data_IF_718380760377
#
_entry.id   IF_718380760377
#
_cell.length_a   1.000
_cell.length_b   1.000
_cell.length_c   1.000
_cell.angle_alpha   90.00
_cell.angle_beta   90.00
_cell.angle_gamma   90.00
#
_symmetry.space_group_name_H-M   'P 1'
#
loop_
_entity.id
_entity.type
_entity.pdbx_description
1 polymer ?
#
# COMPACT_ATOMS: atom_id res chain seq x y z
N UNK A 1 -15.75 2.01 34.00
CA UNK A 1 -16.80 2.83 33.33
C UNK A 1 -17.28 1.54 32.31
N UNK A 2 -18.79 2.28 31.75
CA UNK A 2 -19.73 1.65 31.14
C UNK A 2 -18.95 1.62 29.45
N UNK A 3 -17.61 1.92 29.39
CA UNK A 3 -17.60 1.64 28.03
C UNK A 3 -16.52 0.82 27.71
N UNK A 4 -15.76 0.16 28.80
CA UNK A 4 -15.26 -1.23 28.66
C UNK A 4 -16.06 -2.23 28.41
N UNK A 5 -16.01 -3.26 27.45
CA UNK A 5 -16.83 -4.16 27.23
C UNK A 5 -15.90 -5.29 26.65
N UNK A 6 -16.60 -6.48 26.86
CA UNK A 6 -15.93 -7.76 26.70
C UNK A 6 -16.41 -8.11 25.08
N UNK A 7 -14.92 -8.64 24.66
CA UNK A 7 -14.81 -8.82 23.42
C UNK A 7 -16.27 -9.92 23.07
N UNK A 8 -16.95 -9.59 21.78
CA UNK A 8 -18.36 -10.71 21.18
C UNK A 8 -19.09 -9.10 20.68
N UNK A 9 -20.35 -10.19 20.08
CA UNK A 9 -21.86 -9.51 19.73
C UNK A 9 -23.12 -9.68 20.89
N UNK A 10 -23.05 -8.34 21.19
CA UNK A 10 -24.22 -8.48 22.10
C UNK A 10 -23.83 -8.97 23.13
N UNK A 11 -24.70 -10.05 23.34
CA UNK A 11 -24.37 -10.99 24.53
C UNK A 11 -23.95 -12.20 24.90
N UNK A 12 -23.71 -12.10 23.08
CA UNK A 12 -22.61 -13.60 22.95
C UNK A 12 -21.37 -13.48 23.30
N UNK A 13 -20.33 -13.58 23.99
CA UNK A 13 -19.18 -13.43 24.45
C UNK A 13 -18.32 -14.49 24.93
N UNK A 14 -18.12 -15.38 24.04
CA UNK A 14 -17.42 -16.72 24.16
C UNK A 14 -15.92 -16.05 24.53
N UNK A 15 -16.16 -17.26 25.91
CA UNK A 15 -14.42 -17.44 26.63
C UNK A 15 -13.29 -17.11 25.34
N UNK A 16 -13.34 -18.11 24.44
CA UNK A 16 -12.09 -17.93 23.36
C UNK A 16 -11.96 -16.66 23.11
N UNK A 17 -12.57 -15.94 22.58
CA UNK A 17 -12.49 -14.28 21.81
C UNK A 17 -11.98 -13.37 23.31
N UNK A 18 -11.80 -14.35 24.55
CA UNK A 18 -11.60 -12.86 25.38
C UNK A 18 -10.25 -13.33 25.79
N UNK A 19 -9.44 -14.18 25.43
CA UNK A 19 -8.09 -14.09 25.50
C UNK A 19 -7.21 -13.41 24.25
N UNK A 20 -7.76 -12.80 23.37
CA UNK A 20 -7.74 -11.87 22.24
C UNK A 20 -8.08 -10.19 22.69
N UNK A 21 -8.82 -10.25 23.72
CA UNK A 21 -9.04 -8.71 24.72
C UNK A 21 -8.29 -7.96 25.33
N UNK A 22 -7.34 -7.51 24.54
CA UNK A 22 -6.30 -6.85 25.17
C UNK A 22 -5.54 -5.80 24.06
N UNK A 23 -4.34 -5.24 24.15
CA UNK A 23 -3.75 -4.67 22.48
C UNK A 23 -3.00 -5.65 21.86
N UNK A 24 -2.61 -6.46 22.41
CA UNK A 24 -1.56 -7.38 21.79
C UNK A 24 -2.58 -8.39 20.27
N UNK A 25 -3.31 -8.62 21.27
CA UNK A 25 -4.56 -8.75 20.03
C UNK A 25 -5.39 -8.31 19.41
N UNK A 26 -5.49 -7.10 19.50
CA UNK A 26 -5.70 -6.32 18.74
C UNK A 26 -4.86 -5.64 17.71
N UNK A 27 -3.33 -6.10 17.88
CA UNK A 27 -2.35 -5.21 16.84
C UNK A 27 -2.13 -6.34 16.19
N UNK A 28 -2.14 -7.69 16.22
CA UNK A 28 -2.11 -8.88 15.44
C UNK A 28 -3.42 -8.88 14.53
N UNK A 29 -4.33 -8.23 14.70
CA UNK A 29 -5.70 -8.53 13.86
C UNK A 29 -5.53 -7.14 13.09
N UNK A 30 -4.99 -5.91 13.84
CA UNK A 30 -4.42 -4.69 12.88
C UNK A 30 -3.13 -4.97 11.66
N UNK A 31 -2.22 -5.58 12.36
CA UNK A 31 -1.46 -6.45 11.38
C UNK A 31 -1.51 -7.16 10.03
N UNK A 32 -2.27 -8.10 10.49
CA UNK A 32 -2.55 -8.97 9.20
C UNK A 32 -3.67 -8.00 8.40
N UNK A 33 -4.23 -7.38 8.71
CA UNK A 33 -5.16 -6.33 7.83
C UNK A 33 -4.02 -5.61 6.70
N UNK A 34 -3.13 -4.71 7.77
CA UNK A 34 -1.81 -4.14 7.43
C UNK A 34 -0.71 -4.72 6.31
N UNK A 35 -0.97 -5.50 6.56
CA UNK A 35 -0.19 -7.12 5.77
C UNK A 35 -1.01 -6.42 4.66
N UNK A 36 -2.22 -7.37 4.35
CA UNK A 36 -3.34 -7.86 3.24
C UNK A 36 -3.51 -6.52 2.18
N UNK A 37 -3.56 -5.13 2.96
CA UNK A 37 -3.74 -3.99 3.01
C UNK A 37 -2.35 -3.64 1.51
N UNK A 38 -1.25 -3.79 2.15
CA UNK A 38 0.09 -3.30 1.35
C UNK A 38 -0.24 -4.96 0.39
N UNK A 39 0.36 -5.57 0.61
CA UNK A 39 -0.03 -6.84 -0.52
C UNK A 39 -0.77 -6.38 -1.84
N UNK A 40 -1.97 -6.40 -1.55
CA UNK A 40 -2.91 -5.84 -2.62
C UNK A 40 -2.44 -4.43 -3.25
N UNK A 41 -2.50 -3.36 -2.42
CA UNK A 41 -2.15 -2.29 -3.34
C UNK A 41 -1.26 -1.67 -3.49
N UNK A 42 0.40 -2.13 -2.91
CA UNK A 42 1.33 -1.76 -3.34
C UNK A 42 2.10 -2.89 -3.76
N UNK A 43 1.69 -4.45 -3.35
CA UNK A 43 2.42 -5.01 -4.42
C UNK A 43 1.80 -5.80 -5.64
N UNK A 44 0.50 -6.47 -5.58
CA UNK A 44 -0.20 -6.74 -6.68
C UNK A 44 -0.30 -6.38 -7.41
N UNK A 45 -1.32 -4.79 -6.92
CA UNK A 45 -1.48 -3.91 -8.15
C UNK A 45 -0.20 -3.56 -8.92
N UNK A 46 0.82 -2.98 -8.52
CA UNK A 46 2.01 -2.89 -8.99
C UNK A 46 2.78 -4.08 -9.86
N UNK A 47 2.58 -5.02 -9.47
CA UNK A 47 3.12 -6.16 -10.24
C UNK A 47 2.13 -6.33 -11.68
N UNK A 48 1.03 -6.32 -11.44
CA UNK A 48 -0.41 -6.94 -12.11
C UNK A 48 0.14 -5.66 -13.30
N UNK A 49 0.28 -4.33 -13.32
CA UNK A 49 0.15 -3.46 -14.10
C UNK A 49 0.74 -3.58 -15.94
N UNK A 50 1.95 -4.22 -15.80
CA UNK A 50 2.19 -4.47 -17.40
C UNK A 50 1.33 -5.93 -17.98
N UNK A 51 0.76 -6.14 -17.52
CA UNK A 51 -0.34 -7.27 -17.99
C UNK A 51 -1.42 -6.64 -18.30
N UNK A 52 -1.89 -5.96 -17.60
CA UNK A 52 -3.17 -5.39 -17.52
C UNK A 52 -2.79 -4.00 -19.08
N UNK A 53 -1.81 -3.41 -18.66
CA UNK A 53 -1.60 -2.73 -20.13
C UNK A 53 -2.02 -3.68 -21.48
N UNK A 54 -0.84 -4.62 -21.32
CA UNK A 54 -0.75 -5.40 -22.20
C UNK A 54 -2.53 -6.62 -22.43
N UNK A 55 -3.41 -6.72 -22.07
CA UNK A 55 -4.45 -7.38 -21.53
C UNK A 55 -5.72 -6.68 -21.92
N UNK A 56 -5.54 -5.09 -21.94
CA UNK A 56 -7.08 -4.19 -22.28
C UNK A 56 -6.45 -3.23 -23.11
N UNK A 57 -5.60 -3.25 -23.75
CA UNK A 57 -5.24 -2.32 -24.90
C UNK A 57 -5.03 -0.72 -24.05
N UNK A 58 -4.39 -0.71 -22.75
CA UNK A 58 -4.07 0.24 -22.05
C UNK A 58 -2.50 1.29 -22.07
N UNK A 59 -3.19 2.26 -22.55
CA UNK A 59 -1.39 3.37 -22.48
C UNK A 59 -0.86 3.38 -20.50
N UNK A 60 0.34 3.47 -20.64
CA UNK A 60 0.96 3.84 -19.03
C UNK A 60 0.13 5.30 -18.48
N UNK A 61 -0.46 5.94 -19.48
CA UNK A 61 -1.01 7.37 -18.19
C UNK A 61 -2.31 6.87 -17.65
N UNK A 62 -2.95 5.88 -18.37
CA UNK A 62 -4.41 5.06 -17.87
C UNK A 62 -4.23 4.52 -16.85
N UNK A 63 -3.19 3.72 -16.86
CA UNK A 63 -2.86 2.63 -15.54
C UNK A 63 -2.16 3.27 -14.87
N UNK A 64 -1.64 4.33 -15.13
CA UNK A 64 -1.07 5.25 -13.99
C UNK A 64 -1.98 6.37 -13.10
N UNK A 65 -3.25 6.53 -13.48
CA UNK A 65 -4.47 6.58 -13.11
C UNK A 65 -5.22 5.76 -12.15
N UNK A 66 -5.23 4.59 -13.09
CA UNK A 66 -5.67 3.24 -11.39
C UNK A 66 -4.72 3.34 -10.59
N UNK A 67 -3.37 3.53 -10.71
CA UNK A 67 -2.37 3.17 -9.13
C UNK A 67 -2.93 4.43 -8.33
N UNK A 68 -2.78 5.99 -9.17
CA UNK A 68 -3.23 6.96 -8.27
C UNK A 68 -4.54 7.01 -7.72
N UNK A 69 -5.61 6.18 -8.20
CA UNK A 69 -7.24 6.40 -7.97
C UNK A 69 -7.12 5.89 -6.10
N UNK A 70 -6.52 4.75 -5.74
CA UNK A 70 -6.37 4.20 -4.17
C UNK A 70 -5.68 5.63 -3.52
N UNK A 71 -4.77 6.56 -4.24
CA UNK A 71 -4.38 7.73 -3.27
C UNK A 71 -5.60 8.76 -3.12
N UNK A 72 -6.60 8.85 -4.33
CA UNK A 72 -7.14 10.26 -4.73
C UNK A 72 -8.22 9.95 -3.39
N UNK A 73 -8.75 8.67 -3.21
CA UNK A 73 -10.03 8.52 -2.65
C UNK A 73 -9.50 8.47 -0.69
N UNK A 74 -8.02 7.78 -0.71
CA UNK A 74 -7.37 8.15 0.81
C UNK A 74 -7.32 9.47 1.43
N UNK A 75 -6.67 10.35 0.40
CA UNK A 75 -6.42 12.35 0.22
C UNK A 75 -7.93 12.41 0.77
N UNK A 76 -8.55 12.34 -0.13
CA UNK A 76 -10.18 12.86 -0.07
C UNK A 76 -10.91 12.28 1.45
N UNK A 77 -10.99 11.06 1.91
CA UNK A 77 -11.57 10.50 2.86
C UNK A 77 -11.10 10.73 4.08
N UNK A 78 -9.09 11.00 3.86
CA UNK A 78 -8.91 10.68 5.38
C UNK A 78 -9.10 11.92 6.85
N UNK A 79 -9.20 13.21 6.03
CA UNK A 79 -9.56 14.17 7.02
C UNK A 79 -10.70 13.94 7.25
N UNK A 80 -12.07 13.57 6.62
CA UNK A 80 -13.57 13.40 6.99
C UNK A 80 -13.33 11.98 7.81
N UNK A 81 -12.78 10.75 7.57
CA UNK A 81 -13.22 9.48 8.55
C UNK A 81 -12.31 9.46 9.92
N UNK A 82 -11.23 10.52 9.62
CA UNK A 82 -10.55 10.52 10.96
C UNK A 82 -11.52 11.73 11.68
N UNK A 83 -12.28 12.55 11.83
CA UNK A 83 -12.82 13.25 12.08
C UNK A 83 -14.38 12.89 12.78
N UNK A 84 -14.90 12.17 11.92
CA UNK A 84 -16.26 11.20 12.22
C UNK A 84 -15.85 10.30 13.00
N UNK A 85 -14.69 9.32 12.76
CA UNK A 85 -14.33 7.94 13.09
C UNK A 85 -13.63 8.13 14.42
N UNK A 86 -13.25 8.70 15.00
CA UNK A 86 -12.77 9.37 16.02
C UNK A 86 -13.48 9.14 17.52
N UNK A 87 -14.72 9.78 17.24
CA UNK A 87 -16.14 9.69 17.87
C UNK A 87 -16.98 8.23 18.22
N UNK A 88 -16.85 7.52 17.05
CA UNK A 88 -17.14 6.59 16.57
C UNK A 88 -16.42 5.12 17.23
N UNK A 89 -17.44 3.95 16.71
CA UNK A 89 -16.62 2.76 17.30
C UNK A 89 -15.35 2.24 16.65
N UNK A 90 -14.03 2.34 17.06
CA UNK A 90 -13.31 2.25 16.02
C UNK A 90 -12.68 1.45 15.47
N UNK A 91 -12.93 0.15 16.61
CA UNK A 91 -12.71 -1.32 16.15
C UNK A 91 -14.15 -1.49 14.78
N UNK A 92 -15.06 -1.29 15.03
CA UNK A 92 -15.99 -1.37 13.88
C UNK A 92 -15.79 -0.65 12.56
N UNK A 93 -14.83 0.26 12.43
CA UNK A 93 -14.51 1.30 11.07
C UNK A 93 -13.51 0.24 10.70
N UNK A 94 -12.80 -0.53 11.38
CA UNK A 94 -11.65 -1.53 10.75
C UNK A 94 -12.74 -2.43 10.64
N UNK A 95 -13.71 -2.96 10.95
CA UNK A 95 -14.28 -3.94 10.39
C UNK A 95 -15.07 -3.44 8.61
N UNK A 96 -15.61 -2.29 8.57
CA UNK A 96 -15.79 -1.72 7.50
C UNK A 96 -14.93 -1.62 6.93
N UNK A 97 -13.58 -1.13 7.22
CA UNK A 97 -12.29 -1.37 6.37
C UNK A 97 -11.69 -2.53 5.86
N UNK A 98 -11.86 -3.63 6.45
CA UNK A 98 -11.67 -4.71 6.11
C UNK A 98 -12.88 -5.20 4.72
N UNK A 99 -14.08 -4.75 4.65
CA UNK A 99 -14.89 -4.64 3.97
C UNK A 99 -14.89 -4.42 2.77
N UNK A 100 -14.42 -3.04 2.85
CA UNK A 100 -14.00 -2.67 1.60
C UNK A 100 -12.88 -2.67 1.29
N UNK A 101 -11.39 -3.32 1.77
CA UNK A 101 -10.36 -3.59 0.93
C UNK A 101 -10.72 -5.09 0.30
N UNK A 102 -11.58 -5.65 1.36
CA UNK A 102 -12.08 -7.17 0.11
C UNK A 102 -12.86 -6.83 -0.69
N UNK A 103 -13.66 -6.03 -0.63
CA UNK A 103 -14.80 -5.68 -2.08
C UNK A 103 -14.18 -4.80 -3.34
N UNK A 104 -12.84 -4.12 -2.76
CA UNK A 104 -12.05 -3.58 -3.77
C UNK A 104 -10.90 -4.36 -4.46
N UNK A 105 -10.45 -5.68 -3.62
CA UNK A 105 -9.71 -6.55 -4.44
C UNK A 105 -10.86 -7.68 -5.12
N UNK A 106 -12.14 -7.81 -4.72
CA UNK A 106 -12.98 -8.74 -6.11
C UNK A 106 -12.90 -8.10 -6.95
N UNK A 107 -13.80 -6.63 -7.06
CA UNK A 107 -13.99 -5.63 -7.94
C UNK A 107 -12.71 -5.59 -8.84
N UNK A 108 -11.59 -5.26 -7.87
CA UNK A 108 -10.04 -5.56 -9.11
C UNK A 108 -10.22 -6.89 -10.21
N UNK A 109 -10.70 -7.92 -9.32
CA UNK A 109 -10.22 -9.27 -10.44
C UNK A 109 -11.26 -8.96 -11.72
N UNK A 110 -12.63 -8.24 -11.34
CA UNK A 110 -13.79 -8.46 -12.38
C UNK A 110 -13.12 -8.68 -13.21
N UNK A 111 -12.86 -8.00 -14.38
CA UNK A 111 -12.64 -7.48 -15.58
C UNK A 111 -11.92 -8.90 -16.05
N UNK A 112 -11.24 -9.68 -15.17
CA UNK A 112 -10.60 -11.25 -16.18
C UNK A 112 -11.92 -11.75 -16.54
N UNK A 113 -12.86 -11.91 -15.40
CA UNK A 113 -14.20 -13.00 -15.69
C UNK A 113 -15.07 -12.24 -16.72
N UNK A 114 -15.30 -10.94 -16.95
CA UNK A 114 -15.93 -10.45 -18.05
C UNK A 114 -15.85 -9.91 -18.98
N UNK A 115 -14.06 -10.06 -19.56
CA UNK A 115 -13.52 -9.15 -20.73
C UNK A 115 -13.56 -10.76 -21.97
N UNK A 116 -14.12 -11.91 -21.32
CA UNK A 116 -13.71 -13.23 -21.88
C UNK A 116 -12.16 -13.78 -22.20
N UNK A 117 -12.02 -14.65 -23.48
CA UNK A 117 -10.63 -15.05 -23.24
C UNK A 117 -9.71 -14.71 -24.01
N UNK A 118 -8.47 -14.94 -23.32
CA UNK A 118 -7.25 -13.90 -24.40
C UNK A 118 -6.81 -14.50 -25.27
N UNK A 119 -6.46 -13.94 -26.53
CA UNK A 119 -6.51 -14.33 -27.84
C UNK A 119 -5.41 -13.92 -28.00
N UNK A 120 -4.27 -14.75 -28.19
CA UNK A 120 -2.48 -15.09 -27.91
C UNK A 120 -2.81 -14.33 -29.60
N UNK A 121 -2.36 -13.42 -29.89
CA UNK A 121 -1.70 -12.71 -31.33
C UNK A 121 -1.00 -13.57 -31.89
N UNK A 122 -1.30 -13.65 -33.40
CA UNK A 122 -0.13 -14.00 -34.10
C UNK A 122 1.51 -13.23 -33.93
N UNK A 123 2.73 -13.78 -34.02
CA UNK A 123 4.34 -14.06 -33.86
C UNK A 123 4.09 -12.65 -34.50
N UNK A 124 4.39 -11.28 -34.16
CA UNK A 124 4.99 -10.04 -34.93
C UNK A 124 6.17 -10.59 -34.98
N UNK A 125 6.99 -11.19 -36.48
CA UNK A 125 8.19 -11.32 -37.08
C UNK A 125 8.58 -9.84 -37.23
N UNK A 126 9.72 -9.63 -35.64
CA UNK A 126 9.89 -7.85 -35.52
C UNK A 126 11.35 -8.10 -36.76
N UNK A 127 10.81 -8.17 -37.79
CA UNK A 127 11.71 -7.87 -39.23
C UNK A 127 11.18 -7.76 -40.26
N UNK A 128 10.77 -6.23 -40.89
CA UNK A 128 9.77 -5.79 -42.30
C UNK A 128 10.96 -7.32 -43.29
N UNK A 129 10.25 -8.28 -43.47
CA UNK A 129 10.80 -9.13 -44.82
C UNK A 129 10.17 -8.42 -46.06
N UNK A 130 11.43 -7.28 -46.50
CA UNK A 130 11.75 -6.71 -47.87
C UNK A 130 11.96 -7.97 -48.57
N UNK A 131 10.82 -8.52 -49.29
CA UNK A 131 10.40 -9.32 -50.44
C UNK A 131 9.94 -8.22 -51.50
N UNK A 132 10.68 -8.13 -53.03
CA UNK A 132 10.57 -7.31 -53.55
C UNK A 132 8.92 -7.59 -53.86
N UNK A 133 8.60 -6.47 -54.18
CA UNK A 133 7.68 -5.94 -55.82
C UNK A 133 6.27 -6.58 -55.54
N UNK A 134 5.51 -6.62 -54.18
CA UNK A 134 4.00 -6.72 -53.94
C UNK A 134 3.99 -5.96 -53.29
N UNK A 135 2.98 -4.94 -53.69
CA UNK A 135 2.13 -4.03 -53.38
C UNK A 135 0.74 -4.44 -52.14
N UNK A 136 1.09 -5.23 -51.27
CA UNK A 136 0.27 -5.51 -50.62
C UNK A 136 -0.39 -5.12 -49.81
N UNK A 137 -1.43 -4.31 -50.40
CA UNK A 137 -2.28 -3.46 -50.07
C UNK A 137 -2.94 -4.29 -48.09
N UNK A 138 -1.91 -3.46 -47.15
CA UNK A 138 -2.63 -3.29 -46.37
C UNK A 138 -2.90 -2.84 -45.96
N UNK A 139 -4.27 -2.84 -46.28
CA UNK A 139 -5.78 -1.69 -45.43
C UNK A 139 -5.48 -2.35 -44.31
N UNK A 140 -4.63 -1.37 -43.37
CA UNK A 140 -5.13 -1.52 -42.16
C UNK A 140 -6.55 -1.62 -41.34
N UNK A 141 -7.10 -2.52 -41.83
CA UNK A 141 -8.91 -2.19 -41.09
C UNK A 141 -8.45 -1.61 -39.94
N UNK A 142 -9.37 -0.63 -39.83
CA UNK A 142 -9.73 0.20 -39.04
C UNK A 142 -10.38 -0.70 -37.67
N UNK A 143 -10.11 -1.71 -37.42
CA UNK A 143 -10.57 -2.38 -35.90
C UNK A 143 -11.80 -1.64 -35.30
N UNK A 144 -12.77 -2.39 -35.65
CA UNK A 144 -13.96 -2.34 -34.42
C UNK A 144 -13.83 -1.24 -33.32
N UNK A 145 -13.89 -0.43 -32.73
CA UNK A 145 -13.34 0.32 -31.50
C UNK A 145 -13.52 -0.91 -30.32
N UNK A 146 -12.20 -1.60 -30.03
CA UNK A 146 -12.18 -2.45 -28.92
C UNK A 146 -13.08 -2.01 -27.65
N UNK A 147 -13.79 -2.64 -27.09
CA UNK A 147 -14.47 -2.28 -25.58
C UNK A 147 -13.38 -2.55 -24.40
N UNK A 148 -12.26 -3.17 -24.78
CA UNK A 148 -11.40 -3.83 -23.60
C UNK A 148 -10.61 -2.46 -22.78
N UNK A 149 -10.29 -1.13 -23.35
CA UNK A 149 -10.22 -0.01 -22.46
C UNK A 149 -11.08 0.21 -21.57
N UNK A 150 -12.31 0.04 -21.97
CA UNK A 150 -13.65 0.57 -20.90
C UNK A 150 -13.32 -0.24 -19.82
N UNK A 151 -12.35 -1.41 -19.26
CA UNK A 151 -12.81 -2.23 -18.36
C UNK A 151 -11.26 -1.01 -17.48
N UNK A 152 -11.31 -0.03 -17.46
CA UNK A 152 -10.92 0.95 -16.75
C UNK A 152 -11.61 1.68 -15.70
N UNK A 153 -12.53 1.33 -15.84
CA UNK A 153 -13.37 2.31 -14.82
C UNK A 153 -13.83 1.14 -14.10
N UNK A 154 -13.58 0.11 -14.29
CA UNK A 154 -13.39 -1.47 -13.02
C UNK A 154 -12.28 -0.99 -12.12
N UNK A 155 -11.12 -1.26 -12.60
CA UNK A 155 -10.09 -0.62 -12.20
C UNK A 155 -10.08 -0.08 -11.34
N UNK A 156 -10.35 1.33 -11.57
CA UNK A 156 -10.23 2.39 -10.87
C UNK A 156 -11.47 2.60 -9.54
N UNK A 157 -12.55 1.76 -10.13
CA UNK A 157 -13.86 1.62 -9.23
C UNK A 157 -12.97 0.70 -7.96
N UNK A 158 -12.24 -0.44 -8.60
CA UNK A 158 -11.53 -1.04 -7.36
C UNK A 158 -10.19 -0.32 -6.75
N UNK A 159 -9.78 0.33 -7.16
CA UNK A 159 -8.96 0.71 -6.27
C UNK A 159 -9.53 2.00 -5.92
N UNK A 160 -10.23 3.08 -6.06
CA UNK A 160 -11.06 3.93 -4.89
C UNK A 160 -11.70 3.32 -3.69
N UNK A 161 -12.25 1.67 -4.22
CA UNK A 161 -13.00 0.99 -2.83
C UNK A 161 -11.74 0.52 -1.57
N UNK A 162 -10.81 0.13 -2.66
CA UNK A 162 -9.09 0.16 -1.40
C UNK A 162 -8.92 0.98 -0.89
N UNK A 163 -8.75 2.57 -1.31
CA UNK A 163 -8.94 3.57 -0.98
C UNK A 163 -9.68 4.09 0.29
N UNK A 164 -10.99 4.07 0.40
CA UNK A 164 -11.82 3.91 1.32
C UNK A 164 -11.44 3.22 2.38
N UNK A 165 -11.05 1.45 2.08
CA UNK A 165 -10.64 0.77 3.10
C UNK A 165 -9.50 1.45 3.30
N UNK A 166 -8.50 1.50 3.11
CA UNK A 166 -7.17 1.98 3.36
C UNK A 166 -7.39 3.28 4.61
N UNK A 167 -8.50 4.01 4.22
CA UNK A 167 -7.82 5.33 4.56
C UNK A 167 -8.21 4.81 6.73
N UNK A 168 -9.49 4.49 7.27
CA UNK A 168 -9.81 4.32 8.73
C UNK A 168 -8.68 3.19 9.18
N UNK A 169 -7.91 2.33 8.34
CA UNK A 169 -7.05 1.27 8.61
C UNK A 169 -6.02 2.08 9.79
N UNK A 170 -5.60 3.46 8.86
CA UNK A 170 -3.99 4.07 8.90
C UNK A 170 -4.75 5.21 9.80
N UNK A 171 -5.87 6.18 9.63
CA UNK A 171 -6.49 7.06 10.46
C UNK A 171 -6.89 6.21 12.29
N UNK A 172 -7.71 5.63 12.37
CA UNK A 172 -8.07 4.85 13.25
C UNK A 172 -7.98 3.89 14.06
N UNK A 173 -6.79 3.09 13.40
CA UNK A 173 -6.40 1.90 13.52
C UNK A 173 -5.59 2.16 14.57
N UNK A 174 -4.46 3.06 14.37
CA UNK A 174 -3.10 3.66 14.95
C UNK A 174 -3.92 4.67 15.91
N UNK A 175 -4.57 5.08 15.82
CA UNK A 175 -5.62 6.22 17.01
C UNK A 175 -6.08 5.26 17.93
N UNK A 176 -6.59 4.01 17.73
CA UNK A 176 -7.18 2.99 18.59
C UNK A 176 -6.35 2.59 19.69
N UNK A 177 -4.82 2.21 18.86
CA UNK A 177 -3.71 0.99 19.43
C UNK A 177 -3.21 2.76 20.44
N UNK A 178 -2.92 3.79 20.33
CA UNK A 178 -2.58 4.83 20.64
C UNK A 178 -3.22 4.86 22.29
N UNK A 179 -4.51 5.21 22.35
CA UNK A 179 -5.78 5.24 22.92
C UNK A 179 -5.82 3.79 24.19
N UNK A 180 -5.66 2.79 23.77
CA UNK A 180 -5.55 1.38 24.70
C UNK A 180 -4.18 0.87 25.60
N UNK A 181 -2.77 2.05 24.78
CA UNK A 181 -1.71 1.57 25.26
C UNK A 181 -1.18 2.46 26.04
N UNK A 182 -0.22 1.97 26.86
CA UNK A 182 0.46 3.34 27.86
C UNK A 182 1.56 4.41 26.45
N UNK A 183 1.38 5.08 27.06
CA UNK A 183 2.28 6.33 26.13
C UNK A 183 3.56 5.95 25.65
N UNK A 184 4.37 5.03 26.84
CA UNK A 184 5.51 4.70 26.48
C UNK A 184 5.63 3.52 25.81
N UNK A 185 4.32 2.70 25.40
CA UNK A 185 4.51 1.71 24.17
C UNK A 185 3.70 1.79 23.16
N UNK A 186 3.05 3.04 23.18
CA UNK A 186 1.94 3.15 22.42
C UNK A 186 3.08 3.58 20.92
N UNK A 187 4.38 3.71 20.97
CA UNK A 187 4.90 4.26 19.73
C UNK A 187 5.70 3.02 19.30
N UNK A 188 5.94 1.75 19.99
CA UNK A 188 6.75 0.45 20.08
C UNK A 188 5.08 -0.51 18.38
N UNK A 189 3.50 -0.02 19.34
CA UNK A 189 2.82 -1.06 18.50
C UNK A 189 2.31 -0.39 17.44
N UNK A 190 2.40 0.77 17.46
CA UNK A 190 2.05 1.61 16.05
C UNK A 190 3.65 1.42 15.06
N UNK A 191 4.71 1.33 15.53
CA UNK A 191 5.64 1.45 14.75
C UNK A 191 5.58 -0.21 14.20
N UNK A 192 5.20 -1.49 14.92
CA UNK A 192 5.22 -3.05 14.40
C UNK A 192 3.77 -2.98 13.26
N UNK A 193 2.78 -1.80 13.26
CA UNK A 193 1.43 -1.86 12.87
C UNK A 193 2.18 -1.55 11.38
N UNK A 194 2.88 -0.35 11.29
CA UNK A 194 3.32 0.38 10.13
C UNK A 194 4.54 -0.49 9.49
N UNK A 195 5.60 -1.69 10.24
CA UNK A 195 6.23 -2.57 9.50
C UNK A 195 5.70 -3.72 8.46
N UNK A 196 4.61 -3.84 9.54
CA UNK A 196 3.53 -5.17 9.05
C UNK A 196 2.92 -4.38 6.90
N UNK A 197 3.07 -3.50 7.65
CA UNK A 197 2.50 -2.52 5.95
C UNK A 197 3.35 -2.44 5.37
N UNK A 198 4.62 -2.36 5.35
CA UNK A 198 5.61 -1.96 4.60
C UNK A 198 6.20 -3.63 3.98
N UNK A 199 6.19 -4.95 4.51
CA UNK A 199 6.33 -5.99 4.62
C UNK A 199 5.27 -6.55 3.56
N UNK A 200 4.18 -6.12 3.81
CA UNK A 200 2.81 -6.60 2.61
C UNK A 200 3.44 -6.28 1.42
N UNK A 201 3.58 -5.06 0.58
CA UNK A 201 4.05 -5.30 -1.15
C UNK A 201 5.54 -6.28 -1.36
N UNK A 202 6.44 -6.86 -0.17
CA UNK A 202 7.28 -7.50 -0.68
C UNK A 202 6.88 -9.30 -0.77
N UNK A 203 5.60 -9.34 0.18
CA UNK A 203 5.18 -10.60 0.09
C UNK A 203 4.31 -10.72 -1.20
N UNK A 204 3.27 -9.93 -1.47
CA UNK A 204 2.69 -9.24 -2.48
C UNK A 204 3.30 -9.27 -4.20
N UNK A 205 4.64 -8.93 -4.59
CA UNK A 205 5.77 -9.07 -5.14
C UNK A 205 5.82 -10.40 -5.44
N UNK A 206 6.44 -11.04 -4.09
CA UNK A 206 6.48 -12.58 -4.61
C UNK A 206 5.33 -13.36 -5.17
N UNK A 207 4.27 -13.14 -4.16
CA UNK A 207 3.04 -14.27 -4.51
C UNK A 207 2.76 -14.06 -5.91
N UNK A 208 2.89 -12.59 -7.01
CA UNK A 208 1.90 -12.00 -7.42
C UNK A 208 3.22 -12.32 -8.76
N UNK A 209 4.42 -12.49 -8.56
CA UNK A 209 5.83 -12.83 -9.50
C UNK A 209 5.33 -14.42 -9.88
N UNK A 210 5.09 -14.99 -8.63
CA UNK A 210 4.93 -16.71 -8.90
C UNK A 210 3.63 -17.18 -9.89
N UNK A 211 2.87 -16.45 -9.23
CA UNK A 211 1.50 -16.34 -10.50
C UNK A 211 1.54 -15.95 -12.02
N UNK A 212 2.52 -14.78 -12.32
CA UNK A 212 2.65 -14.54 -13.40
C UNK A 212 3.91 -15.39 -14.58
N UNK A 213 4.20 -17.04 -13.76
CA UNK A 213 4.03 -18.20 -14.64
C UNK A 213 3.61 -18.75 -14.66
N UNK A 214 1.79 -18.93 -14.07
CA UNK A 214 0.86 -19.40 -14.89
C UNK A 214 -0.16 -19.16 -15.79
N UNK A 215 -0.20 -19.50 -16.73
CA UNK A 215 -0.87 -18.62 -17.66
C UNK A 215 -2.42 -17.96 -17.34
N UNK A 216 -2.79 -16.58 -17.82
CA UNK A 216 -3.93 -15.83 -17.39
C UNK A 216 -5.29 -16.96 -18.07
N UNK A 217 -5.70 -17.71 -18.90
CA UNK A 217 -6.66 -18.62 -19.06
C UNK A 217 -5.88 -19.86 -18.54
N UNK A 218 -6.39 -20.32 -17.14
CA UNK A 218 -5.73 -21.74 -16.78
C UNK A 218 -6.27 -23.15 -17.34
N UNK A 219 -7.51 -22.73 -17.86
CA UNK A 219 -8.51 -24.12 -19.07
C UNK A 219 -7.39 -23.57 -20.08
N UNK A 220 -7.02 -24.01 -20.90
CA UNK A 220 -6.25 -23.82 -22.05
C UNK A 220 -7.54 -24.88 -22.82
N UNK A 221 -8.20 -24.43 -23.71
CA UNK A 221 -8.81 -25.43 -24.35
C UNK A 221 -7.70 -26.15 -25.79
N UNK A 222 -8.02 -27.51 -25.08
CA UNK A 222 -7.47 -28.48 -26.23
C UNK A 222 -8.17 -28.46 -27.51
N UNK A 223 -7.12 -27.43 -28.60
CA UNK A 223 -7.66 -26.74 -29.82
C UNK A 223 -6.65 -27.72 -30.53
N UNK A 224 -7.21 -28.99 -31.35
CA UNK A 224 -6.72 -30.38 -31.60
C UNK A 224 -5.72 -29.94 -32.96
N UNK A 225 -5.67 -28.64 -33.36
CA UNK A 225 -4.88 -28.55 -34.79
C UNK A 225 -3.74 -26.85 -34.37
N UNK A 226 -2.62 -27.15 -33.91
CA UNK A 226 -1.67 -25.94 -34.39
C UNK A 226 -0.52 -26.54 -33.28
N UNK A 227 0.11 -26.77 -34.06
CA UNK A 227 1.89 -27.33 -32.79
C UNK A 227 1.81 -26.24 -31.98
N UNK A 228 0.72 -26.36 -31.17
CA UNK A 228 1.32 -25.46 -29.66
C UNK A 228 1.72 -25.98 -28.28
N UNK A 229 2.97 -26.69 -28.67
CA UNK A 229 3.79 -27.19 -27.36
C UNK A 229 4.91 -26.46 -26.95
N UNK A 230 5.19 -25.07 -27.41
CA UNK A 230 6.28 -24.73 -26.38
C UNK A 230 5.51 -23.48 -26.53
N UNK A 231 4.93 -23.07 -25.50
CA UNK A 231 4.48 -21.67 -24.63
C UNK A 231 5.77 -21.00 -23.78
N UNK A 232 6.72 -20.45 -24.11
CA UNK A 232 7.54 -19.95 -23.82
C UNK A 232 7.03 -18.81 -22.77
N UNK A 233 7.36 -18.90 -21.09
CA UNK A 233 6.95 -18.03 -20.44
C UNK A 233 7.76 -16.23 -20.83
N UNK A 234 8.99 -16.40 -21.54
CA UNK A 234 9.99 -15.18 -22.19
C UNK A 234 9.20 -14.81 -23.15
N UNK A 235 7.63 -15.37 -24.07
CA UNK A 235 7.42 -14.62 -24.92
C UNK A 235 6.74 -13.80 -24.74
N UNK A 236 7.04 -12.49 -25.40
CA UNK A 236 6.22 -10.77 -24.54
C UNK A 236 4.56 -11.03 -24.48
N UNK A 237 3.83 -11.75 -25.14
CA UNK A 237 2.66 -12.17 -25.57
C UNK A 237 1.72 -12.94 -24.12
N UNK A 238 2.81 -13.12 -23.69
CA UNK A 238 2.66 -13.79 -22.57
C UNK A 238 2.10 -12.94 -20.85
N UNK A 239 0.96 -13.66 -20.89
CA UNK A 239 0.36 -12.79 -19.61
C UNK A 239 0.31 -13.80 -18.42
N UNK A 240 0.18 -13.19 -17.17
CA UNK A 240 0.22 -14.10 -16.32
C UNK A 240 -1.01 -14.16 -15.17
N UNK A 241 -1.27 -15.67 -14.37
CA UNK A 241 -2.89 -15.48 -13.61
C UNK A 241 -3.00 -14.24 -12.81
N UNK A 242 -2.64 -12.90 -12.81
CA UNK A 242 -2.66 -11.95 -12.01
C UNK A 242 -3.98 -12.01 -10.54
N UNK A 243 -5.33 -12.44 -11.50
CA UNK A 243 -6.27 -12.36 -10.69
C UNK A 243 -6.73 -13.23 -9.13
N UNK A 244 -5.48 -14.48 -9.20
CA UNK A 244 -5.76 -15.41 -8.50
C UNK A 244 -5.91 -14.67 -7.17
N UNK A 245 -4.59 -14.02 -7.10
CA UNK A 245 -4.01 -13.20 -6.02
C UNK A 245 -4.93 -12.12 -4.90
N UNK A 246 -5.42 -11.75 -6.44
CA UNK A 246 -6.88 -10.57 -5.51
C UNK A 246 -7.94 -11.46 -5.06
N UNK A 247 -8.34 -12.92 -5.73
CA UNK A 247 -9.38 -13.85 -4.82
C UNK A 247 -8.93 -13.84 -4.09
N UNK A 248 -7.59 -14.80 -3.83
CA UNK A 248 -7.18 -15.27 -2.66
C UNK A 248 -6.82 -13.94 -1.60
N UNK A 249 -6.54 -12.95 -1.15
CA UNK A 249 -6.86 -11.53 -0.48
C UNK A 249 -8.74 -11.54 0.05
N UNK A 250 -8.64 -11.31 -1.58
CA UNK A 250 -10.44 -10.81 -1.21
C UNK A 250 -10.94 -12.05 0.40
N UNK A 251 -10.93 -12.68 0.36
CA UNK A 251 -11.44 -14.35 1.13
C UNK A 251 -10.44 -14.08 2.73
N UNK A 252 -9.12 -13.35 2.52
CA UNK A 252 -8.60 -13.84 3.55
C UNK A 252 -8.84 -12.52 4.70
N UNK A 253 -8.83 -11.64 3.91
CA UNK A 253 -9.37 -10.02 4.12
C UNK A 253 -10.75 -10.27 4.75
N UNK A 254 -12.04 -10.84 4.58
CA UNK A 254 -12.86 -10.54 4.84
C UNK A 254 -13.27 -11.64 6.05
N UNK A 255 -12.39 -12.54 6.31
CA UNK A 255 -11.98 -13.25 7.67
C UNK A 255 -11.76 -12.47 8.26
N UNK A 256 -10.90 -11.38 8.84
CA UNK A 256 -11.00 -10.31 9.64
C UNK A 256 -11.66 -9.43 9.44
N UNK A 257 -13.01 -9.77 9.04
CA UNK A 257 -14.23 -8.56 9.67
C UNK A 257 -14.54 -9.09 11.27
N UNK A 258 -14.66 -10.81 11.08
CA UNK A 258 -14.79 -11.43 12.15
C UNK A 258 -14.45 -10.35 13.88
N UNK A 259 -12.89 -10.40 13.54
CA UNK A 259 -12.31 -9.92 14.69
C UNK A 259 -12.16 -8.55 14.72
N UNK A 260 -12.58 -7.87 14.02
CA UNK A 260 -13.10 -6.36 14.25
C UNK A 260 -14.32 -5.97 14.54
N UNK A 261 -15.24 -6.81 14.25
CA UNK A 261 -16.53 -6.88 14.52
C UNK A 261 -16.62 -7.25 16.30
N UNK A 262 -15.79 -7.77 16.50
CA UNK A 262 -15.99 -8.61 18.27
C UNK A 262 -15.22 -7.61 19.35
N UNK A 263 -13.88 -7.09 18.78
CA UNK A 263 -13.25 -6.03 19.40
C UNK A 263 -14.20 -5.05 20.30
N UNK A 264 -14.80 -4.88 21.26
CA UNK A 264 -15.41 -3.86 22.06
C UNK A 264 -14.71 -2.33 22.08
N UNK A 265 -15.59 -1.08 22.20
CA UNK A 265 -15.41 0.21 21.57
C UNK A 265 -14.06 0.74 23.06
N UNK A 266 -14.03 0.33 23.94
CA UNK A 266 -12.63 0.21 24.54
C UNK A 266 -12.47 -0.66 25.12
N UNK A 267 -11.08 -1.74 25.16
CA UNK A 267 -10.16 -2.49 25.72
C UNK A 267 -10.57 -1.76 27.10
N UNK A 268 -10.28 -3.45 27.56
CA UNK A 268 -9.92 -3.54 29.19
C UNK A 268 -8.94 -2.49 29.94
N UNK A 269 -8.88 -1.86 30.63
CA UNK A 269 -8.34 -1.40 31.23
C UNK A 269 -7.00 0.36 30.83
N UNK A 270 -8.08 0.71 29.29
CA UNK A 270 -8.20 1.76 28.80
C UNK A 270 -8.74 3.22 29.72
N UNK A 271 -10.29 2.88 30.29
CA UNK A 271 -10.04 4.19 30.96
C UNK A 271 -8.83 4.52 32.12
N UNK A 272 -8.35 3.41 32.80
CA UNK A 272 -7.13 4.06 33.46
C UNK A 272 -5.60 4.48 33.18
N UNK A 273 -5.53 3.97 31.43
CA UNK A 273 -4.48 4.32 31.10
C UNK A 273 -4.60 5.79 30.26
N UNK A 274 -5.68 6.06 30.42
CA UNK A 274 -6.40 7.47 29.58
C UNK A 274 -6.11 8.33 30.61
N UNK A 275 -6.70 7.85 31.72
CA UNK A 275 -6.42 8.93 33.50
C UNK A 275 -5.37 9.57 33.28
N UNK A 276 -4.17 8.36 33.11
CA UNK A 276 -2.67 8.51 33.43
C UNK A 276 -2.08 9.48 32.46
N UNK A 277 -2.81 9.53 30.79
CA UNK A 277 -2.16 10.43 29.89
C UNK A 277 -1.99 11.87 30.10
N UNK A 278 -1.36 12.09 30.27
CA UNK A 278 -1.05 13.88 30.23
C UNK A 278 -1.19 14.54 28.63
N UNK A 279 -1.95 15.14 28.08
CA UNK A 279 -1.66 15.97 27.50
C UNK A 279 -0.02 16.65 26.41
N UNK A 280 0.58 16.58 25.64
CA UNK A 280 1.92 17.24 25.04
C UNK A 280 1.78 17.67 24.09
N UNK A 281 0.40 18.02 23.65
CA UNK A 281 0.28 19.01 22.58
C UNK A 281 1.12 20.49 22.85
N UNK A 282 0.96 20.90 22.00
CA UNK A 282 1.46 22.15 21.73
C UNK A 282 0.24 23.22 22.07
N UNK A 283 0.52 24.07 23.65
CA UNK A 283 -0.04 24.59 23.95
C UNK A 283 -0.54 25.82 23.76
N UNK A 284 -0.88 26.38 22.66
CA UNK A 284 -1.57 27.74 22.24
C UNK A 284 -3.15 28.67 22.82
N UNK A 285 -3.60 27.77 23.77
CA UNK A 285 -4.95 27.73 23.71
C UNK A 285 -6.22 27.24 23.68
N UNK A 286 -5.58 26.72 22.05
CA UNK A 286 -6.91 25.78 20.97
C UNK A 286 -7.50 24.83 21.76
N UNK A 287 -6.80 24.27 22.93
CA UNK A 287 -7.32 22.86 23.24
C UNK A 287 -8.56 23.25 24.68
N UNK A 288 -8.14 24.88 25.05
CA UNK A 288 -9.18 25.14 26.02
C UNK A 288 -10.54 25.97 24.88
N UNK A 289 -10.06 26.36 23.55
CA UNK A 289 -11.44 26.96 22.81
C UNK A 289 -12.34 25.58 22.17
N UNK A 290 -11.10 24.07 22.14
CA UNK A 290 -12.47 22.92 21.51
C UNK A 290 -12.61 22.57 22.78
N UNK A 291 -12.26 22.85 23.93
CA UNK A 291 -13.14 21.96 25.24
C UNK A 291 -14.37 23.33 25.86
N UNK A 292 -13.94 24.29 25.47
CA UNK A 292 -14.88 25.44 25.83
C UNK A 292 -16.53 25.63 24.96
N UNK A 293 -15.87 25.05 23.27
CA UNK A 293 -16.96 25.85 22.32
C UNK A 293 -17.38 23.84 21.90
N UNK A 294 -17.21 23.08 22.69
CA UNK A 294 -17.98 21.57 22.24
C UNK A 294 -17.11 21.28 20.57
N UNK A 295 -16.30 21.71 20.16
CA UNK A 295 -15.88 21.88 18.73
C UNK A 295 -16.14 20.43 18.07
N UNK A 296 -16.67 20.16 17.23
CA UNK A 296 -16.24 19.07 16.63
C UNK A 296 -17.69 17.55 16.91
N UNK A 297 -18.89 18.27 17.48
CA UNK A 297 -19.52 17.92 18.12
C UNK A 297 -20.81 17.89 16.48
N UNK A 298 -20.91 18.61 15.62
CA UNK A 298 -21.21 19.07 14.47
C UNK A 298 -20.56 19.23 13.22
N UNK A 299 -20.85 18.48 12.70
CA UNK A 299 -20.75 18.87 11.04
C UNK A 299 -19.63 19.87 10.49
N UNK A 300 -20.53 21.12 11.27
CA UNK A 300 -20.27 22.83 11.13
C UNK A 300 -19.11 23.22 11.92
N UNK A 301 -18.39 22.10 12.73
CA UNK A 301 -17.30 22.28 13.22
C UNK A 301 -15.96 22.03 12.73
N UNK A 302 -16.03 21.05 11.60
CA UNK A 302 -15.07 20.29 10.63
C UNK A 302 -14.15 21.83 10.23
N UNK A 303 -14.73 23.18 9.81
CA UNK A 303 -13.45 23.59 8.90
C UNK A 303 -13.24 24.29 10.32
N UNK A 304 -13.60 24.71 11.28
CA UNK A 304 -13.00 24.88 12.17
C UNK A 304 -11.89 24.52 13.24
N UNK A 305 -12.18 22.98 13.48
CA UNK A 305 -10.62 21.99 13.64
C UNK A 305 -9.88 22.06 12.78
N UNK A 306 -10.17 22.18 11.83
CA UNK A 306 -9.23 21.97 10.48
C UNK A 306 -8.30 23.24 10.68
N UNK A 307 -9.05 24.64 10.17
CA UNK A 307 -8.27 25.70 10.66
C UNK A 307 -7.11 26.00 11.82
N UNK A 308 -8.17 25.48 13.43
CA UNK A 308 -7.30 25.17 14.60
C UNK A 308 -6.03 24.24 14.16
N UNK A 309 -6.08 23.00 13.11
CA UNK A 309 -4.97 21.97 12.99
C UNK A 309 -3.96 22.73 11.88
N UNK A 310 -4.55 23.53 11.19
CA UNK A 310 -3.64 24.31 10.22
C UNK A 310 -2.61 25.49 10.48
N UNK A 311 -3.23 26.45 12.11
CA UNK A 311 -2.39 26.94 12.48
C UNK A 311 -1.17 26.44 13.41
N UNK A 312 -1.39 25.65 13.88
CA UNK A 312 -0.38 24.77 14.94
C UNK A 312 0.90 24.42 13.91
N UNK A 313 2.15 25.39 14.25
CA UNK A 313 3.09 24.83 13.85
C UNK A 313 3.87 24.28 13.95
N UNK A 314 3.75 23.59 15.10
CA UNK A 314 4.62 22.03 15.57
C UNK A 314 3.88 21.13 14.70
N UNK A 315 2.84 21.20 14.15
CA UNK A 315 2.02 19.94 13.29
C UNK A 315 2.47 20.39 11.79
N UNK A 316 2.30 21.55 11.15
CA UNK A 316 2.78 21.76 10.27
C UNK A 316 4.01 21.06 9.42
N UNK A 317 5.21 21.65 10.97
CA UNK A 317 6.22 21.49 10.55
C UNK A 317 6.60 20.11 10.42
N UNK A 318 5.49 19.12 11.75
CA UNK A 318 5.90 17.49 11.32
C UNK A 318 5.65 17.03 9.98
N UNK A 319 4.47 17.42 9.43
CA UNK A 319 3.92 16.65 8.43
C UNK A 319 4.58 17.13 7.13
N UNK A 320 5.19 18.89 7.12
CA UNK A 320 6.21 18.99 6.24
C UNK A 320 7.40 17.59 6.10
N UNK A 321 8.21 17.83 7.36
CA UNK A 321 9.36 16.68 7.38
C UNK A 321 8.73 15.29 7.25
N UNK A 322 7.67 14.60 7.49
CA UNK A 322 7.08 13.26 7.38
C UNK A 322 7.23 13.00 5.90
N UNK A 323 6.14 14.36 5.07
CA UNK A 323 6.11 14.28 3.69
C UNK A 323 7.62 14.20 2.66
N UNK A 324 8.35 15.20 2.88
CA UNK A 324 9.26 15.21 2.31
C UNK A 324 10.51 13.68 2.84
N UNK A 325 10.31 13.30 3.72
CA UNK A 325 10.67 12.10 3.95
C UNK A 325 10.11 10.64 2.75
N UNK A 326 8.29 10.93 3.13
CA UNK A 326 8.21 9.57 2.21
C UNK A 326 8.28 10.37 1.00
N UNK A 327 8.92 11.49 0.32
CA UNK A 327 8.61 11.56 -1.09
C UNK A 327 10.12 11.47 -1.75
N UNK A 328 11.17 11.06 -0.72
CA UNK A 328 12.31 10.76 -1.04
C UNK A 328 12.24 9.14 -0.89
N UNK A 329 11.47 9.05 0.43
CA UNK A 329 11.19 7.23 0.13
C UNK A 329 10.84 6.46 -1.18
N UNK A 330 10.01 7.12 -1.82
CA UNK A 330 8.88 6.54 -2.77
C UNK A 330 9.74 6.90 -3.95
N UNK A 331 10.48 7.96 -3.99
CA UNK A 331 11.62 8.21 -5.07
C UNK A 331 12.37 7.52 -5.17
N UNK A 332 13.37 6.81 -4.16
CA UNK A 332 14.00 5.63 -3.64
C UNK A 332 13.63 4.49 -4.19
N UNK A 333 12.50 4.03 -3.88
CA UNK A 333 11.86 3.01 -3.88
C UNK A 333 11.21 2.42 -5.67
N UNK A 334 11.11 3.79 -6.56
CA UNK A 334 10.58 3.85 -7.40
C UNK A 334 11.95 3.33 -8.40
N UNK A 335 12.80 4.47 -8.38
CA UNK A 335 13.68 4.88 -8.98
C UNK A 335 15.42 4.10 -9.48
N UNK A 336 15.68 3.59 -8.01
CA UNK A 336 16.60 3.16 -7.58
C UNK A 336 16.69 1.55 -8.28
N UNK A 337 15.98 0.75 -8.84
CA UNK A 337 16.08 -0.35 -9.51
C UNK A 337 16.68 -0.14 -11.13
N UNK A 338 15.87 0.86 -11.13
CA UNK A 338 15.86 1.35 -12.84
C UNK A 338 17.44 2.27 -12.94
N UNK A 339 17.95 3.00 -11.52
CA UNK A 339 19.19 3.62 -12.09
C UNK A 339 19.91 2.41 -11.62
N UNK A 340 20.18 1.34 -11.10
CA UNK A 340 20.76 0.29 -11.18
C UNK A 340 21.39 -0.62 -12.18
N UNK A 341 19.77 -0.70 -13.16
CA UNK A 341 20.09 -1.44 -14.13
C UNK A 341 20.65 -0.37 -15.52
N UNK A 342 20.60 0.54 -15.69
CA UNK A 342 21.27 1.94 -16.67
C UNK A 342 22.30 1.97 -16.05
N UNK A 343 22.57 2.12 -14.77
CA UNK A 343 24.01 2.62 -14.83
C UNK A 343 25.04 1.76 -14.39
N UNK A 344 24.59 0.79 -13.80
CA UNK A 344 25.70 -0.35 -13.88
C UNK A 344 25.59 -1.83 -14.89
N UNK A 345 24.38 -1.56 -15.62
CA UNK A 345 24.28 -2.93 -16.13
C UNK A 345 23.87 -4.01 -15.55
N UNK A 346 22.89 -3.87 -14.36
CA UNK A 346 23.18 -4.69 -13.65
C UNK A 346 21.36 -5.70 -14.10
N UNK A 347 21.21 -6.36 -14.00
CA UNK A 347 19.93 -7.36 -14.61
C UNK A 347 19.03 -6.77 -13.53
N UNK A 348 17.98 -6.69 -14.59
CA UNK A 348 16.65 -6.29 -13.77
C UNK A 348 16.22 -6.81 -12.28
N UNK A 349 16.37 -8.48 -12.63
CA UNK A 349 16.02 -9.56 -11.47
C UNK A 349 17.17 -8.96 -10.08
N UNK A 350 18.38 -8.69 -10.28
CA UNK A 350 19.23 -8.56 -9.15
C UNK A 350 18.61 -7.17 -8.32
N UNK A 351 18.69 -6.30 -9.25
CA UNK A 351 18.36 -4.67 -9.20
C UNK A 351 16.95 -4.77 -8.53
N UNK A 352 15.37 -5.13 -8.88
CA UNK A 352 14.49 -5.70 -7.96
C UNK A 352 14.61 -6.75 -6.95
N UNK A 353 15.83 -7.47 -6.95
CA UNK A 353 15.97 -7.75 -5.39
C UNK A 353 16.47 -6.92 -4.32
N UNK A 354 17.66 -6.04 -5.17
CA UNK A 354 18.33 -5.42 -4.19
C UNK A 354 17.34 -4.54 -3.32
N UNK A 355 16.21 -3.57 -4.39
CA UNK A 355 14.94 -2.72 -3.98
C UNK A 355 13.98 -3.28 -3.24
N UNK A 356 13.90 -4.90 -3.33
CA UNK A 356 12.72 -5.65 -2.56
C UNK A 356 13.36 -6.49 -1.26
N UNK A 357 14.26 -7.21 -1.64
CA UNK A 357 14.97 -7.78 -0.51
C UNK A 357 15.89 -7.19 0.54
N UNK A 358 16.40 -5.79 0.45
CA UNK A 358 17.08 -5.22 1.57
C UNK A 358 16.44 -3.83 2.00
N UNK A 359 15.85 -3.07 0.82
CA UNK A 359 15.00 -1.37 1.26
C UNK A 359 14.13 -1.78 2.63
N UNK A 360 12.88 -2.59 1.75
CA UNK A 360 11.94 -3.47 2.28
C UNK A 360 11.82 -3.53 3.40
N UNK A 361 12.43 -4.53 3.62
CA UNK A 361 13.03 -5.18 5.52
C UNK A 361 14.04 -4.36 6.22
N UNK A 362 14.58 -3.58 5.98
CA UNK A 362 15.50 -2.55 6.37
C UNK A 362 14.26 -1.37 6.84
N UNK A 363 13.41 -0.83 6.73
CA UNK A 363 12.95 0.47 6.81
C UNK A 363 11.56 -0.70 7.43
N UNK A 364 11.35 -1.76 7.47
CA UNK A 364 10.13 -2.19 8.45
C UNK A 364 10.90 -2.69 9.80
N UNK A 365 12.71 -2.69 9.74
CA UNK A 365 13.64 -3.10 11.05
C UNK A 365 13.59 -1.71 11.70
N UNK A 366 13.58 -0.66 10.98
CA UNK A 366 13.69 0.57 11.16
C UNK A 366 12.31 1.66 11.95
N UNK A 367 11.69 1.34 11.69
CA UNK A 367 9.79 1.32 12.12
C UNK A 367 9.76 0.97 13.43
N UNK A 368 10.33 -0.87 13.91
CA UNK A 368 10.50 -1.35 14.55
C UNK A 368 11.31 -0.85 16.12
N UNK A 369 12.44 -0.65 15.63
CA UNK A 369 13.76 -0.28 16.10
C UNK A 369 13.39 1.12 16.72
N UNK A 370 13.00 1.85 15.66
CA UNK A 370 12.51 3.13 16.59
C UNK A 370 11.34 3.15 17.33
N UNK A 371 10.89 2.41 17.48
CA UNK A 371 8.98 2.23 18.52
C UNK A 371 10.04 1.32 19.75
N UNK A 372 10.81 0.32 19.52
CA UNK A 372 11.57 -0.12 21.03
C UNK A 372 12.69 1.08 21.37
N UNK A 373 13.68 1.98 21.09
CA UNK A 373 13.59 2.87 21.12
C UNK A 373 13.53 3.65 22.28
N UNK A 374 12.18 4.34 21.20
CA UNK A 374 11.42 5.26 22.18
C UNK A 374 10.81 4.72 23.31
N UNK A 375 10.40 3.51 23.06
CA UNK A 375 9.90 2.81 24.67
C UNK A 375 10.55 2.37 25.27
N UNK A 376 11.81 2.17 25.35
CA UNK A 376 12.54 1.56 26.23
C UNK A 376 13.33 2.67 27.12
N UNK A 377 13.40 3.87 26.73
CA UNK A 377 13.95 5.20 26.93
C UNK A 377 12.79 6.03 27.79
N UNK A 378 11.54 5.86 27.39
CA UNK A 378 10.42 6.19 28.11
C UNK A 378 10.51 7.88 27.59
N UNK A 379 10.44 7.97 26.07
CA UNK A 379 11.26 9.22 25.53
C UNK A 379 9.57 10.20 25.45
N UNK A 380 10.39 11.30 26.41
CA UNK A 380 8.83 12.37 26.05
C UNK A 380 8.68 13.23 24.72
N UNK A 381 7.80 14.02 24.43
CA UNK A 381 7.27 14.39 23.04
C UNK A 381 8.52 15.39 22.95
N UNK A 382 9.67 16.20 23.72
CA UNK A 382 10.58 17.16 22.93
C UNK A 382 11.70 16.00 23.08
N UNK A 383 12.08 14.91 24.13
CA UNK A 383 13.47 14.13 23.21
C UNK A 383 13.15 13.18 22.15
N UNK A 384 11.81 13.02 21.95
CA UNK A 384 11.09 12.05 20.33
C UNK A 384 11.79 13.25 19.36
N UNK A 385 11.35 14.69 19.62
CA UNK A 385 11.49 15.41 18.27
C UNK A 385 13.51 15.17 18.51
N UNK A 386 13.77 15.73 19.37
CA UNK A 386 15.39 15.47 19.54
C UNK A 386 15.72 14.32 18.47
N UNK A 387 15.26 12.84 19.09
CA UNK A 387 15.66 12.13 18.30
C UNK A 387 15.63 11.90 16.61
N UNK A 388 14.45 12.45 16.27
CA UNK A 388 14.30 13.25 14.93
C UNK A 388 15.03 13.38 14.34
N UNK A 389 15.22 14.49 14.70
CA UNK A 389 16.24 15.88 14.60
C UNK A 389 17.63 15.08 14.24
N UNK A 390 18.28 14.23 15.31
CA UNK A 390 19.31 13.43 14.88
C UNK A 390 19.23 12.62 14.15
N UNK A 391 18.26 11.79 13.76
CA UNK A 391 18.11 10.69 12.77
C UNK A 391 18.19 11.22 11.36
N UNK A 392 17.38 12.55 11.28
CA UNK A 392 17.13 12.87 10.15
C UNK A 392 18.29 13.54 8.96
N UNK A 393 19.52 14.10 10.48
CA UNK A 393 20.85 14.81 10.32
C UNK A 393 22.16 13.66 9.58
N UNK A 394 22.02 12.56 10.68
CA UNK A 394 22.57 11.32 10.70
C UNK A 394 22.44 10.68 8.77
N UNK A 395 20.99 10.66 8.64
CA UNK A 395 20.19 9.96 7.23
C UNK A 395 20.71 11.50 5.85
N UNK A 396 20.97 12.79 6.38
CA UNK A 396 21.16 13.43 5.42
C UNK A 396 22.71 13.35 4.97
N UNK A 397 23.34 13.33 5.93
CA UNK A 397 25.07 12.68 5.82
C UNK A 397 25.57 11.33 4.98
N UNK A 398 24.61 10.33 5.21
CA UNK A 398 24.71 9.54 4.95
C UNK A 398 24.26 9.47 3.41
N UNK A 399 23.59 10.56 2.97
CA UNK A 399 23.03 10.57 1.54
C UNK A 399 24.25 11.41 0.78
N UNK A 400 24.85 12.25 1.20
CA UNK A 400 25.50 12.53 0.84
C UNK A 400 26.72 11.74 -0.02
N UNK A 401 27.38 10.66 0.67
CA UNK A 401 27.92 9.67 0.80
C UNK A 401 27.37 9.38 -1.49
N UNK A 402 26.28 9.52 -2.25
CA UNK A 402 25.69 9.17 -2.80
C UNK A 402 26.17 10.84 -4.13
N UNK A 403 26.78 11.82 -3.38
CA UNK A 403 27.09 12.69 -4.24
C UNK A 403 28.76 12.56 -4.55
N UNK A 404 29.47 12.02 -3.70
CA UNK A 404 30.86 12.04 -3.89
C UNK A 404 31.81 10.06 -4.28
N UNK A 405 30.35 8.98 -4.02
CA UNK A 405 30.88 8.19 -4.72
C UNK A 405 30.62 8.04 -6.03
N UNK A 406 31.61 7.92 -6.90
CA UNK A 406 32.09 7.70 -8.28
C UNK A 406 31.66 6.14 -8.40
N UNK A 407 31.53 5.68 -8.87
CA UNK A 407 31.35 3.85 -10.14
C UNK A 407 31.75 4.64 -11.52
N UNK A 408 32.93 3.84 -11.92
CA UNK A 408 32.81 3.75 -13.46
C UNK A 408 31.63 3.38 -14.00
N UNK A 409 30.65 4.22 -15.13
CA UNK A 409 29.85 3.09 -15.92
C UNK A 409 30.11 2.09 -16.35
N UNK A 410 29.36 1.10 -17.32
CA UNK A 410 30.28 0.01 -17.86
C UNK A 410 31.03 0.38 -19.53
N UNK A 411 31.61 0.10 -19.68
CA UNK A 411 31.82 0.37 -20.83
C UNK A 411 30.92 -0.30 -22.31
N UNK A 412 30.49 1.24 -22.97
CA UNK A 412 29.92 0.63 -23.92
C UNK A 412 30.45 0.77 -24.94
N UNK A 413 30.14 0.13 -26.03
CA UNK A 413 30.97 -0.31 -27.42
C UNK A 413 30.62 0.82 -27.92
N UNK A 414 31.35 1.51 -28.61
CA UNK A 414 31.04 2.93 -29.69
C UNK A 414 30.71 4.27 -28.78
N UNK A 415 30.98 4.22 -27.70
CA UNK A 415 30.79 5.23 -26.64
C UNK A 415 32.06 5.78 -25.93
N UNK A 416 32.22 4.42 -24.95
CA UNK A 416 33.39 4.49 -24.23
C UNK A 416 34.62 3.33 -24.54
N UNK A 417 34.29 2.68 -25.22
CA UNK A 417 35.22 1.93 -25.95
C UNK A 417 35.31 1.14 -27.38
N UNK A 418 35.82 1.19 -28.13
CA UNK A 418 35.86 0.69 -30.05
C UNK A 418 35.21 -0.15 -29.67
N UNK A 419 34.67 -0.27 -30.91
CA UNK A 419 33.59 -1.49 -31.31
C UNK A 419 34.81 -2.95 -31.32
N UNK A 420 36.07 -2.93 -31.43
CA UNK A 420 37.17 -4.17 -31.34
C UNK A 420 37.66 -4.11 -30.34
N UNK A 421 37.34 -3.56 -29.10
CA UNK A 421 38.35 -3.63 -27.87
C UNK A 421 38.96 -1.98 -27.65
#
# INVERSE_FOLDING_TARGET
DPEEGPCGWGRCTPKVLQLCNNPQGYLAAYSFLAIFQGIVVNGLVNISISTIEKRYELNSSLTGLISASYDIAFCILSLFISFFGERGHKPRWLAFSAFMLGLGSLVFSLPHFSSGRYQYGAKLEETCQITGISSANFTCSTTTKSSLPNYLYIFVLGQLLLGVGGTPLYTLGTAFIDDCVPKHKSSLYIGIGYAMSLLGPAVGYVLGGQLLNIYIDIQIPERQDVTYTQMDPDDPRWLGAWWIAFLACFISIWLLIIPFSCFPKHLPGTAKIQAEKISETHNDGSAMLVETKNIGESFKDFPVALLILLKNPVLMSLILASSSEALVATGFATFLPKLIENQFGKTSSFSATLGGLVLIPAAALGQIISGILVSKFKMDCKSIIKFMIGTCSVALLLNTVFLFAKCGNEPFAGVSEAYNG
#
